data_IF_631963660556
#
_entry.id   IF_631963660556
#
_cell.length_a   1.000
_cell.length_b   1.000
_cell.length_c   1.000
_cell.angle_alpha   90.00
_cell.angle_beta   90.00
_cell.angle_gamma   90.00
#
_symmetry.space_group_name_H-M   'P 1'
#
loop_
_entity.id
_entity.type
_entity.pdbx_description
1 polymer ?
#
# COMPACT_ATOMS: atom_id res chain seq x y z
N UNK A 1 -7.37 4.10 -29.13
CA UNK A 1 -8.45 4.87 -28.82
C UNK A 1 -7.91 5.38 -27.32
N UNK A 2 -7.57 6.26 -26.87
CA UNK A 2 -6.97 7.04 -25.38
C UNK A 2 -8.29 7.29 -24.63
N UNK A 3 -8.94 6.83 -24.27
CA UNK A 3 -10.36 6.66 -23.04
C UNK A 3 -9.44 7.70 -21.74
N UNK A 4 -9.53 9.12 -22.52
CA UNK A 4 -9.70 9.55 -20.49
C UNK A 4 -10.84 9.61 -20.02
N UNK A 5 -10.64 8.84 -18.89
CA UNK A 5 -11.14 8.72 -17.29
C UNK A 5 -11.20 10.31 -17.04
N UNK A 6 -12.30 10.78 -16.21
CA UNK A 6 -12.29 12.19 -15.71
C UNK A 6 -11.89 11.74 -14.51
N UNK A 7 -10.74 12.27 -13.98
CA UNK A 7 -10.39 12.18 -12.67
C UNK A 7 -11.36 11.97 -11.15
N UNK A 8 -12.17 12.99 -11.23
CA UNK A 8 -13.58 13.14 -10.69
C UNK A 8 -14.39 11.86 -10.84
N UNK A 9 -14.24 11.16 -11.56
CA UNK A 9 -15.39 9.92 -11.97
C UNK A 9 -14.45 8.40 -11.16
N UNK A 10 -13.24 8.68 -11.49
CA UNK A 10 -12.18 7.85 -10.94
C UNK A 10 -12.01 7.94 -9.20
N UNK A 11 -12.28 9.09 -8.96
CA UNK A 11 -11.72 8.94 -7.55
C UNK A 11 -12.81 8.64 -6.65
N UNK A 12 -13.87 8.50 -6.45
CA UNK A 12 -15.06 8.04 -5.43
C UNK A 12 -14.75 6.42 -5.75
N UNK A 13 -14.61 6.02 -6.58
CA UNK A 13 -14.16 4.56 -6.69
C UNK A 13 -12.97 3.79 -6.12
N UNK A 14 -12.53 4.82 -5.94
CA UNK A 14 -10.66 4.20 -5.81
C UNK A 14 -10.39 5.41 -4.12
N UNK A 15 -11.21 5.56 -3.37
CA UNK A 15 -10.90 6.49 -2.34
C UNK A 15 -10.57 5.55 -1.17
N UNK A 16 -10.59 3.88 -0.78
CA UNK A 16 -9.08 3.30 -0.18
C UNK A 16 -8.24 3.39 -0.92
N UNK A 17 -7.84 2.81 -2.37
CA UNK A 17 -6.54 3.06 -2.45
C UNK A 17 -5.87 3.97 -2.36
N UNK A 18 -6.53 5.04 -2.61
CA UNK A 18 -5.62 6.26 -2.25
C UNK A 18 -4.97 7.14 -0.21
N UNK A 19 -5.92 6.16 0.45
CA UNK A 19 -6.53 6.41 1.82
C UNK A 19 -5.01 5.41 2.21
N UNK A 20 -5.02 4.51 1.56
CA UNK A 20 -4.09 3.15 2.12
C UNK A 20 -2.72 3.75 1.61
N UNK A 21 -2.35 3.41 0.24
CA UNK A 21 -1.30 4.56 -0.28
C UNK A 21 -0.87 6.11 0.63
N UNK A 22 -1.55 6.74 1.38
CA UNK A 22 -1.37 7.68 1.56
C UNK A 22 -1.13 7.52 2.75
N UNK A 23 -1.49 6.50 3.81
CA UNK A 23 -1.09 6.01 5.27
C UNK A 23 0.39 4.98 4.93
N UNK A 24 0.33 4.37 4.03
CA UNK A 24 1.57 3.38 4.11
C UNK A 24 2.78 4.74 3.70
N UNK A 25 2.73 5.51 2.64
CA UNK A 25 3.69 6.55 2.41
C UNK A 25 3.81 7.12 4.01
N UNK A 26 2.93 7.84 4.27
CA UNK A 26 3.18 8.67 6.19
C UNK A 26 3.57 7.55 6.87
N UNK A 27 3.38 6.40 7.54
CA UNK A 27 4.12 5.45 7.83
C UNK A 27 6.05 5.55 7.55
N UNK A 28 6.20 5.90 6.25
CA UNK A 28 7.57 5.34 5.70
C UNK A 28 8.11 6.71 5.95
N UNK A 29 7.70 7.75 5.49
CA UNK A 29 7.92 9.43 5.55
C UNK A 29 8.27 9.37 6.77
N UNK A 30 7.56 9.08 8.33
CA UNK A 30 7.68 9.22 9.26
C UNK A 30 9.02 8.26 10.04
N UNK A 31 8.71 7.09 9.34
CA UNK A 31 10.11 5.94 9.97
C UNK A 31 11.05 6.99 9.54
N UNK A 32 11.35 7.55 8.46
CA UNK A 32 12.58 7.98 7.86
C UNK A 32 12.88 9.26 8.82
N UNK A 33 12.35 10.48 8.90
CA UNK A 33 12.07 11.31 9.64
C UNK A 33 12.71 11.14 11.25
N UNK A 34 12.08 9.89 11.95
CA UNK A 34 12.38 9.66 13.48
C UNK A 34 13.61 8.40 13.12
N UNK A 35 14.85 8.51 13.07
CA UNK A 35 15.99 7.61 13.56
C UNK A 35 15.56 6.64 14.72
N UNK A 36 15.88 5.25 15.06
CA UNK A 36 15.85 4.92 15.79
C UNK A 36 14.18 4.14 16.71
N UNK A 37 13.28 4.67 15.68
CA UNK A 37 11.80 5.04 16.01
C UNK A 37 11.14 3.37 16.70
N UNK A 38 11.67 2.45 15.65
CA UNK A 38 11.60 0.90 15.74
C UNK A 38 12.13 0.75 16.92
N UNK A 39 13.91 0.90 17.45
CA UNK A 39 14.52 0.11 18.21
C UNK A 39 13.13 1.06 19.79
N UNK A 40 13.25 2.30 19.95
CA UNK A 40 12.35 2.45 20.94
C UNK A 40 10.86 1.95 21.34
N UNK A 41 10.12 1.47 19.92
CA UNK A 41 8.64 0.83 20.49
C UNK A 41 8.99 -0.33 20.31
N UNK A 42 8.31 -0.65 21.53
CA UNK A 42 7.98 -2.32 21.66
C UNK A 42 7.33 -2.91 20.89
N UNK A 43 6.45 -1.85 19.94
CA UNK A 43 5.72 -3.10 18.91
C UNK A 43 6.13 -3.28 17.34
N UNK A 44 7.17 -2.30 17.44
CA UNK A 44 7.52 -2.25 15.85
C UNK A 44 9.21 -2.82 16.34
N UNK A 45 9.85 -2.94 17.23
CA UNK A 45 11.31 -3.56 17.49
C UNK A 45 11.55 -5.19 17.11
N UNK A 46 10.15 -5.71 16.98
CA UNK A 46 9.95 -7.06 16.19
C UNK A 46 10.26 -7.32 14.64
N UNK A 47 10.25 -6.06 14.22
CA UNK A 47 10.31 -5.53 12.92
C UNK A 47 12.13 -6.03 12.40
N UNK A 48 13.02 -5.32 13.60
CA UNK A 48 14.19 -5.21 13.30
C UNK A 48 14.77 -6.82 13.38
N UNK A 49 13.99 -7.57 13.80
CA UNK A 49 14.99 -9.30 13.86
C UNK A 49 14.69 -9.59 11.89
N UNK A 50 13.90 -8.57 10.97
CA UNK A 50 13.90 -9.15 9.83
C UNK A 50 14.76 -7.96 8.71
N UNK A 51 14.42 -6.27 8.74
CA UNK A 51 15.83 -5.71 8.50
C UNK A 51 15.60 -4.56 8.81
N UNK A 52 16.65 -3.90 9.14
CA UNK A 52 16.97 -2.42 9.80
C UNK A 52 15.71 -1.20 9.27
N UNK A 53 15.71 -0.43 10.41
CA UNK A 53 14.78 0.57 9.96
C UNK A 53 14.56 1.37 9.21
N UNK A 54 15.89 1.59 8.66
CA UNK A 54 15.95 2.47 7.13
C UNK A 54 15.71 1.58 5.74
N UNK A 55 15.47 0.02 5.78
CA UNK A 55 14.68 -0.53 5.02
C UNK A 55 13.39 -0.79 4.77
N UNK A 56 13.13 -0.88 6.29
CA UNK A 56 10.97 -0.47 6.29
C UNK A 56 10.97 0.52 5.55
N UNK A 57 11.62 1.67 6.34
CA UNK A 57 11.02 3.52 6.27
C UNK A 57 10.92 3.27 5.09
N UNK A 58 12.63 3.39 3.97
CA UNK A 58 11.85 3.10 2.19
C UNK A 58 11.39 2.45 1.41
N UNK A 59 11.21 1.33 1.99
CA UNK A 59 10.02 0.46 1.62
C UNK A 59 8.50 0.76 1.11
N UNK A 60 7.99 0.78 3.03
CA UNK A 60 6.76 2.11 2.89
C UNK A 60 7.07 3.09 1.95
N UNK A 61 7.91 4.07 2.11
CA UNK A 61 7.97 5.29 1.32
C UNK A 61 7.69 5.01 0.07
N UNK A 62 8.79 3.76 -1.03
CA UNK A 62 8.63 4.12 -2.34
C UNK A 62 7.34 3.16 -2.33
N UNK A 63 6.38 2.24 -2.06
CA UNK A 63 6.00 1.15 -2.43
C UNK A 63 4.76 2.68 -2.26
N UNK A 64 4.35 3.27 -1.62
CA UNK A 64 3.54 4.08 -1.03
C UNK A 64 3.25 4.96 -2.08
N UNK A 65 4.33 5.96 -2.71
CA UNK A 65 4.71 7.02 -3.76
C UNK A 65 3.98 6.38 -4.90
N UNK A 66 5.10 4.78 -5.44
CA UNK A 66 4.85 4.36 -6.13
C UNK A 66 3.26 4.12 -6.92
N UNK A 67 2.44 3.71 -5.95
CA UNK A 67 1.17 3.39 -5.55
C UNK A 67 0.28 4.55 -6.17
N UNK A 68 0.80 5.70 -5.20
CA UNK A 68 -0.18 7.13 -5.07
C UNK A 68 0.23 7.65 -6.53
N UNK A 69 1.55 7.54 -7.34
CA UNK A 69 1.77 7.84 -8.47
C UNK A 69 0.97 7.37 -9.68
N UNK A 70 1.00 5.89 -9.57
CA UNK A 70 -0.03 5.09 -10.32
C UNK A 70 -1.54 5.33 -10.11
N UNK A 71 -2.00 5.47 -8.67
CA UNK A 71 -3.30 5.71 -9.29
C UNK A 71 -3.48 7.39 -9.27
N UNK A 72 -2.96 8.23 -9.48
CA UNK A 72 -3.13 9.40 -10.15
C UNK A 72 -3.06 9.20 -11.97
N UNK A 73 -1.58 8.58 -12.05
CA UNK A 73 -1.84 8.10 -13.39
C UNK A 73 -3.18 7.75 -14.04
N UNK A 74 -3.40 6.50 -13.48
CA UNK A 74 -4.69 5.82 -13.70
C UNK A 74 -6.03 6.36 -13.90
N UNK A 75 -6.12 8.04 -13.16
CA UNK A 75 -7.39 8.50 -12.64
C UNK A 75 -7.42 9.69 -13.77
N UNK A 76 -6.27 10.52 -13.97
CA UNK A 76 -6.30 11.73 -14.96
C UNK A 76 -5.61 11.00 -16.72
N UNK A 77 -4.52 9.95 -16.70
CA UNK A 77 -3.73 9.67 -18.35
C UNK A 77 -4.03 8.52 -19.00
N UNK A 78 -3.17 7.70 -18.40
CA UNK A 78 -3.17 6.22 -19.12
C UNK A 78 -3.33 5.42 -18.45
N UNK A 79 -4.27 4.82 -18.60
CA UNK A 79 -5.03 3.31 -17.74
C UNK A 79 -3.79 2.41 -17.70
N UNK A 80 -3.10 1.99 -16.46
CA UNK A 80 -2.33 0.90 -15.94
C UNK A 80 -2.48 0.44 -14.78
N UNK A 81 -4.16 -0.48 -15.38
CA UNK A 81 -4.40 -1.48 -13.95
C UNK A 81 -3.52 -2.15 -13.75
N UNK A 82 -2.57 -2.86 -14.49
CA UNK A 82 -1.84 -3.98 -13.76
C UNK A 82 -0.92 -3.17 -12.73
N UNK A 83 -0.09 -2.35 -13.12
CA UNK A 83 0.72 -1.20 -11.72
C UNK A 83 -0.03 -0.86 -10.89
N UNK A 84 -1.14 -0.64 -11.20
CA UNK A 84 -1.89 -0.26 -10.04
C UNK A 84 -2.24 -1.79 -9.02
N UNK A 85 -2.23 -2.73 -9.65
CA UNK A 85 -2.68 -4.20 -8.76
C UNK A 85 -1.53 -4.50 -8.20
N UNK A 86 -0.25 -4.50 -8.71
CA UNK A 86 0.97 -4.93 -8.38
C UNK A 86 1.52 -3.94 -7.17
N UNK A 87 1.19 -2.48 -7.22
CA UNK A 87 1.38 -1.50 -5.86
C UNK A 87 0.34 -1.86 -4.54
N UNK A 88 -0.57 -2.34 -4.85
CA UNK A 88 -1.58 -2.65 -4.04
C UNK A 88 -1.29 -4.56 -2.99
N UNK A 89 -0.90 -4.83 -4.03
CA UNK A 89 -0.62 -6.28 -3.63
C UNK A 89 0.98 -6.00 -2.78
N UNK A 90 1.94 -5.43 -3.21
CA UNK A 90 3.47 -5.13 -2.40
C UNK A 90 2.52 -4.41 -0.99
N UNK A 91 1.89 -3.16 -1.52
CA UNK A 91 1.71 -2.90 0.23
C UNK A 91 0.72 -3.51 1.03
N UNK A 92 0.03 -4.74 0.27
CA UNK A 92 -0.59 -5.80 1.31
C UNK A 92 0.46 -6.67 1.91
N UNK A 93 0.95 -6.73 1.37
CA UNK A 93 2.57 -7.66 1.86
C UNK A 93 3.06 -7.21 2.82
N UNK A 94 3.66 -5.69 2.70
CA UNK A 94 4.05 -4.81 4.03
C UNK A 94 3.07 -4.86 5.04
N UNK A 95 1.56 -4.77 4.85
CA UNK A 95 0.81 -4.97 5.99
C UNK A 95 1.00 -6.20 6.82
N UNK A 96 0.65 -6.85 5.75
CA UNK A 96 1.08 -8.27 6.17
C UNK A 96 2.46 -8.96 7.29
N UNK A 97 3.39 -8.39 7.07
CA UNK A 97 4.58 -8.07 7.47
C UNK A 97 4.83 -7.68 8.72
N UNK A 98 3.61 -6.39 8.89
CA UNK A 98 3.61 -5.84 10.22
C UNK A 98 2.75 -6.12 10.60
N UNK A 99 1.93 -6.86 10.81
CA UNK A 99 0.47 -7.81 11.64
C UNK A 99 1.31 -8.99 11.90
N UNK A 100 2.30 -9.52 11.11
CA UNK A 100 3.05 -10.75 11.59
C UNK A 100 4.12 -10.44 12.68
N UNK A 101 4.35 -9.68 12.46
CA UNK A 101 5.95 -8.74 13.58
C UNK A 101 5.01 -8.47 15.22
N UNK A 102 4.12 -7.50 15.10
CA UNK A 102 3.19 -7.30 15.97
C UNK A 102 2.58 -9.22 16.49
N UNK A 103 2.13 -9.51 16.07
CA UNK A 103 1.52 -10.97 16.81
C UNK A 103 2.70 -11.75 17.68
N UNK A 104 4.06 -11.42 17.27
CA UNK A 104 4.92 -12.33 18.38
C UNK A 104 5.30 -11.15 19.68
N UNK A 105 4.68 -9.99 20.09
CA UNK A 105 4.33 -9.09 20.80
C UNK A 105 3.56 -9.63 22.28
N UNK A 106 3.72 -10.26 22.98
CA UNK A 106 2.97 -10.46 24.00
C UNK A 106 1.68 -9.07 24.37
N UNK A 107 1.67 -8.21 24.02
CA UNK A 107 1.24 -6.87 24.50
C UNK A 107 -0.01 -6.55 23.13
N UNK A 108 -1.42 -6.45 24.02
CA UNK A 108 -2.03 -5.89 22.79
C UNK A 108 -1.90 -4.35 22.54
N UNK A 109 -2.44 -4.59 20.74
CA UNK A 109 -1.74 -3.07 20.12
C UNK A 109 -2.93 -2.85 19.12
N UNK A 110 -3.26 -1.74 19.06
CA UNK A 110 -4.51 -1.16 17.89
C UNK A 110 -4.20 -1.83 16.44
N UNK A 111 -2.67 -1.72 16.28
CA UNK A 111 -1.67 -2.67 15.23
C UNK A 111 -2.43 -4.07 14.70
N UNK A 112 -2.68 -5.02 15.66
CA UNK A 112 -3.06 -6.15 15.61
C UNK A 112 -4.34 -6.32 14.80
N UNK A 113 -5.59 -5.37 14.73
CA UNK A 113 -6.67 -5.21 14.64
C UNK A 113 -6.79 -4.35 12.94
N UNK A 114 -5.72 -2.94 12.83
CA UNK A 114 -5.52 -2.15 11.80
C UNK A 114 -4.48 -2.98 11.01
N UNK A 115 -3.72 -3.42 11.03
CA UNK A 115 -3.19 -3.84 10.05
C UNK A 115 -3.61 -4.98 8.93
N UNK A 116 -4.12 -6.39 9.44
CA UNK A 116 -4.51 -7.47 8.59
C UNK A 116 -6.19 -6.37 8.02
N UNK A 117 -6.89 -5.57 8.89
CA UNK A 117 -7.78 -4.58 8.07
C UNK A 117 -7.22 -4.31 6.63
N UNK A 118 -6.22 -3.26 6.65
CA UNK A 118 -5.52 -2.38 5.78
C UNK A 118 -4.46 -3.58 4.92
N UNK A 119 -4.24 -4.76 5.29
CA UNK A 119 -3.63 -6.03 4.50
C UNK A 119 -5.13 -6.25 3.35
N UNK A 120 -6.02 -6.34 4.45
CA UNK A 120 -7.43 -7.18 3.72
C UNK A 120 -8.04 -6.27 2.33
N UNK A 121 -7.83 -5.04 2.79
CA UNK A 121 -8.31 -3.83 1.98
C UNK A 121 -7.32 -3.96 0.63
N UNK A 122 -6.24 -4.04 1.08
CA UNK A 122 -5.08 -3.62 -0.15
C UNK A 122 -5.06 -4.69 -1.38
N UNK A 123 -5.65 -6.40 -0.85
CA UNK A 123 -5.82 -7.80 -1.64
C UNK A 123 -7.04 -7.97 -2.33
N UNK A 124 -8.08 -6.77 -1.50
CA UNK A 124 -9.59 -6.48 -1.96
C UNK A 124 -8.92 -5.36 -3.38
N UNK A 125 -8.53 -4.11 -3.44
CA UNK A 125 -7.83 -3.48 -4.08
C UNK A 125 -7.29 -3.78 -5.38
N UNK A 126 -5.95 -4.80 -5.11
CA UNK A 126 -5.60 -5.93 -6.09
C UNK A 126 -6.24 -6.63 -6.96
N UNK A 127 -7.12 -7.47 -6.38
CA UNK A 127 -8.29 -8.28 -7.05
C UNK A 127 -8.77 -7.35 -8.22
N UNK A 128 -9.46 -6.07 -7.81
CA UNK A 128 -10.37 -5.14 -8.14
C UNK A 128 -9.80 -4.66 -9.69
N UNK A 129 -8.13 -4.35 -9.20
CA UNK A 129 -7.31 -3.79 -10.16
C UNK A 129 -7.19 -4.87 -11.24
N UNK A 130 -6.77 -5.75 -10.72
CA UNK A 130 -6.19 -6.94 -11.76
C UNK A 130 -7.39 -7.03 -12.88
N UNK A 131 -8.75 -7.07 -12.37
CA UNK A 131 -10.21 -7.10 -13.14
C UNK A 131 -9.86 -5.66 -14.33
N UNK A 132 -9.95 -5.03 -13.89
CA UNK A 132 -9.86 -3.65 -14.64
C UNK A 132 -8.52 -4.40 -15.78
N UNK A 133 -7.72 -4.83 -15.41
CA UNK A 133 -6.76 -5.50 -16.42
C UNK A 133 -6.96 -6.19 -17.12
N UNK A 134 -7.51 -7.36 -16.96
CA UNK A 134 -8.20 -8.54 -17.61
C UNK A 134 -9.07 -7.53 -18.70
N UNK A 135 -10.04 -6.88 -18.26
CA UNK A 135 -11.02 -6.03 -19.13
C UNK A 135 -10.30 -5.05 -19.98
N UNK A 136 -9.13 -4.43 -19.77
CA UNK A 136 -8.02 -3.79 -20.65
C UNK A 136 -7.74 -4.36 -21.53
N UNK A 137 -6.92 -6.01 -21.52
CA UNK A 137 -6.34 -6.95 -22.41
C UNK A 137 -6.94 -7.10 -23.33
N UNK A 138 -8.62 -7.65 -23.47
CA UNK A 138 -9.59 -8.36 -23.80
C UNK A 138 -10.21 -7.12 -24.98
N UNK A 139 -9.94 -6.00 -24.63
CA UNK A 139 -10.16 -4.89 -25.50
C UNK A 139 -9.13 -4.79 -27.06
N UNK A 140 -7.87 -4.93 -26.60
CA UNK A 140 -7.05 -4.66 -27.75
C UNK A 140 -6.11 -6.13 -28.06
N UNK A 141 -6.71 -7.09 -28.03
CA UNK A 141 -7.21 -8.27 -28.73
C UNK A 141 -8.04 -8.93 -29.74
#
# INVERSE_FOLDING_TARGET
>A
MTVHVRFSESFPLRQCEWLLATVMSGCGIMAVGYPDQFARSQTLSALLRYADQPVWAWAMTVVGLVGWFALARNGGWKRSPAVRAGCAAARGVIWLQLFMALAKVDQPTWGLIFFPAFMTMEFINAYRAAGDAKAVSNRTA
#
